data_IF_382580024458
#
_entry.id   IF_382580024458
#
_cell.length_a   1.000
_cell.length_b   1.000
_cell.length_c   1.000
_cell.angle_alpha   90.00
_cell.angle_beta   90.00
_cell.angle_gamma   90.00
#
_symmetry.space_group_name_H-M   'P 1'
#
loop_
_entity.id
_entity.type
_entity.pdbx_description
1 polymer ?
#
# COMPACT_ATOMS: atom_id res chain seq x y z
N UNK A 1 12.04 19.85 -10.62
CA UNK A 1 11.59 19.77 -11.25
C UNK A 1 11.54 21.14 -11.87
N UNK A 2 10.49 22.51 -11.19
CA UNK A 2 10.51 24.05 -11.03
C UNK A 2 11.71 24.61 -11.55
N UNK A 3 12.85 24.35 -10.87
CA UNK A 3 14.63 24.56 -11.39
C UNK A 3 14.67 24.31 -13.33
N UNK A 4 14.43 22.91 -13.14
CA UNK A 4 14.87 22.27 -14.23
C UNK A 4 14.28 22.78 -15.37
N UNK A 5 12.24 23.61 -15.06
CA UNK A 5 11.40 23.81 -16.26
C UNK A 5 12.48 25.28 -16.81
N UNK A 6 12.29 26.06 -16.04
CA UNK A 6 13.04 27.45 -15.94
C UNK A 6 14.26 27.27 -16.79
N UNK A 7 14.82 26.64 -16.53
CA UNK A 7 16.45 26.36 -17.01
C UNK A 7 16.31 25.74 -18.38
N UNK A 8 15.58 25.03 -18.58
CA UNK A 8 15.41 24.46 -20.20
C UNK A 8 14.63 24.53 -20.62
N UNK A 9 13.72 25.58 -20.88
CA UNK A 9 12.55 25.83 -21.48
C UNK A 9 12.00 24.86 -22.35
N UNK A 10 11.47 23.94 -21.18
CA UNK A 10 10.65 23.11 -21.58
C UNK A 10 8.68 22.93 -21.40
N UNK A 11 8.21 23.46 -21.99
CA UNK A 11 6.79 23.67 -22.12
C UNK A 11 6.21 22.35 -21.42
N UNK A 12 6.67 21.09 -21.21
CA UNK A 12 5.97 19.64 -21.25
C UNK A 12 6.53 19.68 -19.60
N UNK A 13 5.74 19.04 -18.69
CA UNK A 13 6.19 18.57 -17.29
C UNK A 13 6.15 17.11 -17.29
N UNK A 14 5.94 16.28 -18.76
CA UNK A 14 5.79 15.44 -18.58
C UNK A 14 7.35 14.34 -19.71
N UNK A 15 7.97 15.51 -19.94
CA UNK A 15 9.56 15.24 -20.11
C UNK A 15 10.05 15.49 -19.09
N UNK A 16 9.85 16.21 -18.18
CA UNK A 16 11.06 16.35 -17.17
C UNK A 16 11.06 15.22 -16.14
N UNK A 17 9.60 14.74 -15.85
CA UNK A 17 9.22 13.78 -15.44
C UNK A 17 9.72 12.41 -15.59
N UNK A 18 10.07 12.05 -17.14
CA UNK A 18 10.37 11.33 -17.93
C UNK A 18 11.64 11.83 -18.06
N UNK A 19 12.47 12.25 -17.94
CA UNK A 19 13.79 12.60 -17.38
C UNK A 19 14.62 12.13 -16.54
N UNK A 20 13.65 12.85 -15.24
CA UNK A 20 14.07 12.68 -13.82
C UNK A 20 14.16 11.22 -13.69
N UNK A 21 12.91 10.44 -13.96
CA UNK A 21 12.72 8.89 -13.98
C UNK A 21 13.96 8.10 -14.82
N UNK A 22 14.42 8.83 -15.47
CA UNK A 22 14.99 8.11 -16.52
C UNK A 22 16.56 8.35 -15.63
N UNK A 23 17.06 9.09 -15.52
CA UNK A 23 18.04 9.85 -14.35
C UNK A 23 17.92 8.50 -13.19
N UNK A 24 17.25 8.57 -12.25
CA UNK A 24 17.00 8.24 -11.04
C UNK A 24 17.11 6.25 -11.44
N UNK A 25 16.46 6.02 -12.47
CA UNK A 25 17.13 4.54 -13.13
C UNK A 25 18.01 4.43 -13.29
N UNK A 26 19.02 5.12 -14.26
CA UNK A 26 20.16 5.14 -14.10
C UNK A 26 21.12 4.76 -13.36
N UNK A 27 21.09 5.55 -12.52
CA UNK A 27 21.71 5.77 -10.91
C UNK A 27 21.22 5.14 -10.16
N UNK A 28 19.77 4.08 -10.28
CA UNK A 28 19.38 2.62 -9.39
C UNK A 28 19.96 1.64 -9.85
N UNK A 29 20.29 1.47 -11.35
CA UNK A 29 20.88 0.72 -12.29
C UNK A 29 22.65 0.21 -11.82
N UNK A 30 23.40 1.47 -11.42
CA UNK A 30 24.91 2.12 -11.37
C UNK A 30 25.17 1.66 -9.87
N UNK A 31 24.28 1.78 -8.84
CA UNK A 31 24.22 1.54 -7.63
C UNK A 31 24.33 -0.34 -7.64
N UNK A 32 22.90 -0.92 -8.22
CA UNK A 32 23.10 -2.17 -8.46
C UNK A 32 24.52 -2.51 -8.87
N UNK A 33 25.05 -1.98 -9.72
CA UNK A 33 26.10 -2.72 -10.51
C UNK A 33 27.55 -2.47 -9.05
N UNK A 34 27.50 -1.51 -8.48
CA UNK A 34 28.30 -1.35 -7.34
C UNK A 34 28.44 -2.17 -6.47
N UNK A 35 26.95 -2.72 -5.95
CA UNK A 35 27.12 -4.02 -4.48
C UNK A 35 27.37 -4.78 -4.87
N UNK A 36 26.53 -5.58 -6.64
CA UNK A 36 27.58 -6.72 -7.25
C UNK A 36 28.67 -6.68 -7.37
N UNK A 37 29.27 -5.51 -7.88
CA UNK A 37 31.05 -5.69 -7.63
C UNK A 37 31.69 -5.72 -6.65
N UNK A 38 30.82 -4.74 -5.22
CA UNK A 38 31.30 -5.03 -4.06
C UNK A 38 31.59 -6.38 -3.43
N UNK A 39 29.87 -7.16 -3.52
CA UNK A 39 30.18 -8.20 -3.23
C UNK A 39 31.35 -9.40 -3.96
N UNK A 40 31.23 -8.92 -5.24
CA UNK A 40 32.36 -9.83 -5.99
C UNK A 40 33.71 -9.98 -5.05
N UNK A 41 34.32 -8.51 -5.03
CA UNK A 41 35.60 -8.10 -4.39
C UNK A 41 35.46 -9.06 -3.03
N UNK A 42 34.56 -9.37 -2.39
CA UNK A 42 34.06 -9.69 -1.09
C UNK A 42 34.75 -11.48 -1.10
N UNK A 43 33.83 -12.09 -2.06
CA UNK A 43 34.08 -13.33 -2.39
C UNK A 43 35.74 -13.71 -2.83
N UNK A 44 36.09 -12.51 -3.45
CA UNK A 44 37.51 -12.51 -4.06
C UNK A 44 38.75 -12.70 -2.47
N UNK A 45 38.42 -11.71 -1.92
CA UNK A 45 39.24 -11.23 -1.10
C UNK A 45 39.02 -13.05 0.30
N UNK A 46 37.81 -13.36 0.64
CA UNK A 46 37.25 -14.07 0.92
C UNK A 46 38.19 -15.54 0.51
N UNK A 47 37.89 -16.05 -0.41
CA UNK A 47 39.40 -16.73 -1.22
C UNK A 47 40.79 -16.66 -1.25
N UNK A 48 41.47 -15.05 -1.47
CA UNK A 48 42.35 -15.25 -1.02
C UNK A 48 43.19 -15.31 0.56
N UNK A 49 41.85 -15.14 1.55
CA UNK A 49 42.52 -15.32 2.43
C UNK A 49 42.40 -16.92 2.73
N UNK A 50 41.56 -17.64 2.17
CA UNK A 50 41.66 -19.22 2.47
C UNK A 50 43.39 -19.74 1.64
N UNK A 51 43.41 -19.47 0.51
CA UNK A 51 45.34 -19.10 0.09
C UNK A 51 46.11 -18.89 0.73
N UNK A 52 45.99 -17.68 2.11
CA UNK A 52 47.28 -17.51 2.40
C UNK A 52 47.59 -18.15 3.45
N UNK A 53 46.25 -19.06 4.45
CA UNK A 53 46.50 -19.66 5.69
C UNK A 53 47.10 -20.74 5.05
N UNK A 54 48.02 -21.40 5.22
CA UNK A 54 48.85 -22.28 4.49
C UNK A 54 47.99 -23.33 5.49
N UNK A 55 47.53 -24.75 4.61
CA UNK A 55 47.30 -25.75 5.39
C UNK A 55 46.80 -26.66 4.03
N UNK A 56 47.40 -27.39 3.12
CA UNK A 56 46.88 -28.62 2.09
C UNK A 56 45.48 -29.04 2.42
N UNK A 57 44.26 -28.20 1.58
CA UNK A 57 42.90 -28.95 1.56
C UNK A 57 42.74 -28.87 -0.02
N UNK A 58 43.43 -30.06 -0.60
CA UNK A 58 42.58 -30.41 -2.02
C UNK A 58 40.94 -30.84 -1.41
N UNK A 59 40.13 -30.09 -1.45
CA UNK A 59 38.36 -30.34 -1.69
C UNK A 59 38.38 -30.33 -3.22
N UNK A 60 37.61 -31.52 -3.71
CA UNK A 60 36.93 -31.77 -5.12
C UNK A 60 35.67 -31.08 -5.37
N UNK A 61 35.94 -30.25 -6.50
CA UNK A 61 34.69 -29.66 -7.14
C UNK A 61 34.97 -30.46 -8.72
N UNK A 62 34.51 -31.51 -8.83
CA UNK A 62 34.36 -32.62 -10.01
C UNK A 62 32.99 -33.02 -10.01
N UNK A 63 32.10 -32.28 -10.36
CA UNK A 63 30.56 -32.46 -10.91
C UNK A 63 30.04 -31.11 -11.69
N UNK A 64 30.12 -30.61 -12.50
CA UNK A 64 29.52 -30.12 -13.65
C UNK A 64 29.86 -29.38 -14.91
N UNK A 65 30.57 -30.64 -15.60
CA UNK A 65 30.83 -30.58 -16.86
C UNK A 65 30.82 -31.22 -17.71
N UNK A 66 29.70 -31.44 -18.78
CA UNK A 66 29.91 -32.68 -19.92
C UNK A 66 30.98 -32.61 -20.50
N UNK A 67 31.27 -33.85 -20.78
CA UNK A 67 32.43 -34.14 -21.82
C UNK A 67 32.38 -33.82 -23.10
N UNK A 68 32.61 -32.56 -23.46
CA UNK A 68 33.57 -32.33 -24.57
C UNK A 68 34.48 -33.09 -25.35
N UNK A 69 34.01 -34.08 -26.61
CA UNK A 69 35.59 -35.07 -27.13
C UNK A 69 36.43 -34.34 -27.52
N UNK A 70 37.38 -34.64 -27.24
CA UNK A 70 38.47 -34.48 -27.67
C UNK A 70 38.95 -34.65 -29.21
N UNK A 71 39.52 -33.35 -29.96
CA UNK A 71 40.23 -33.08 -31.61
C UNK A 71 41.28 -32.82 -31.19
N UNK A 72 42.26 -32.90 -31.51
CA UNK A 72 43.83 -32.94 -31.17
C UNK A 72 43.51 -32.13 -32.64
N UNK A 73 44.10 -30.48 -32.10
CA UNK A 73 44.99 -29.39 -33.28
C UNK A 73 45.45 -28.25 -32.52
N UNK A 74 46.80 -27.89 -32.38
CA UNK A 74 47.00 -27.00 -31.99
C UNK A 74 46.41 -25.34 -32.80
N UNK A 75 46.35 -24.60 -32.14
CA UNK A 75 46.62 -23.17 -32.60
C UNK A 75 45.97 -21.95 -31.22
N UNK A 76 47.28 -21.21 -30.68
CA UNK A 76 46.60 -20.12 -30.07
C UNK A 76 45.80 -19.30 -30.56
N UNK A 77 44.41 -19.07 -30.44
CA UNK A 77 44.00 -17.80 -30.83
C UNK A 77 42.96 -17.01 -29.25
N UNK A 78 43.79 -15.72 -29.34
CA UNK A 78 42.87 -14.91 -28.81
C UNK A 78 42.01 -15.08 -27.58
N UNK A 79 41.85 -15.01 -26.71
CA UNK A 79 40.29 -14.81 -26.10
C UNK A 79 39.92 -13.38 -26.33
N UNK A 80 39.01 -13.25 -27.52
CA UNK A 80 38.20 -11.87 -27.42
C UNK A 80 36.81 -11.95 -26.70
N UNK A 81 36.16 -10.78 -26.49
CA UNK A 81 35.30 -10.47 -25.58
C UNK A 81 33.74 -11.20 -25.75
N UNK A 82 33.30 -11.94 -25.87
CA UNK A 82 32.38 -12.77 -26.66
C UNK A 82 32.11 -12.90 -25.27
N UNK A 83 32.63 -13.77 -24.30
CA UNK A 83 31.60 -13.84 -22.95
C UNK A 83 30.57 -12.97 -22.20
N UNK A 84 30.91 -11.44 -22.50
CA UNK A 84 30.21 -10.21 -21.34
C UNK A 84 28.34 -10.81 -22.40
N UNK A 85 28.55 -10.83 -23.92
CA UNK A 85 27.18 -11.30 -24.19
C UNK A 85 26.55 -12.31 -23.75
N UNK A 86 26.79 -13.75 -23.28
CA UNK A 86 26.39 -14.60 -22.66
C UNK A 86 26.07 -14.61 -21.31
N UNK A 87 26.31 -13.36 -20.65
CA UNK A 87 26.33 -13.09 -19.19
C UNK A 87 24.70 -12.14 -19.40
N UNK A 88 24.91 -11.18 -19.85
CA UNK A 88 23.98 -10.31 -20.26
C UNK A 88 22.44 -11.17 -20.56
N UNK A 89 23.14 -11.85 -21.87
CA UNK A 89 21.66 -13.09 -21.95
C UNK A 89 21.23 -13.63 -21.57
N UNK A 90 21.76 -14.31 -19.93
CA UNK A 90 21.01 -14.73 -18.99
C UNK A 90 20.87 -14.55 -17.99
N UNK A 91 20.86 -13.08 -18.02
CA UNK A 91 20.52 -11.84 -16.59
C UNK A 91 19.24 -11.51 -17.93
N UNK A 92 19.13 -11.49 -18.80
CA UNK A 92 17.86 -11.06 -19.08
C UNK A 92 16.89 -12.43 -18.88
N UNK A 93 16.97 -13.63 -19.47
CA UNK A 93 16.52 -14.79 -19.12
C UNK A 93 16.12 -14.85 -17.75
N UNK A 94 17.21 -14.48 -16.91
CA UNK A 94 16.23 -14.63 -15.25
C UNK A 94 15.30 -13.33 -14.85
N UNK A 95 15.32 -12.54 -15.74
CA UNK A 95 14.11 -10.78 -15.47
C UNK A 95 13.03 -11.37 -16.14
N UNK A 96 13.00 -12.51 -17.42
CA UNK A 96 11.86 -12.59 -17.43
C UNK A 96 11.08 -13.98 -16.74
N UNK A 97 11.69 -14.76 -16.05
CA UNK A 97 11.44 -15.52 -14.74
C UNK A 97 10.79 -15.37 -14.21
N UNK A 98 11.41 -14.00 -13.08
CA UNK A 98 10.50 -12.76 -12.34
C UNK A 98 9.64 -12.34 -12.71
N UNK A 99 9.18 -12.00 -14.10
CA UNK A 99 7.69 -11.71 -14.26
C UNK A 99 8.17 -9.97 -14.23
N UNK A 100 9.39 -9.80 -14.39
CA UNK A 100 9.56 -8.01 -14.43
C UNK A 100 9.31 -7.68 -15.91
N UNK A 101 8.22 -6.96 -15.98
CA UNK A 101 8.10 -6.16 -17.40
C UNK A 101 8.76 -4.55 -17.70
N UNK A 102 9.20 -5.01 -19.30
CA UNK A 102 10.27 -3.48 -19.21
C UNK A 102 8.94 -2.83 -19.46
N UNK A 103 9.77 -1.53 -19.49
CA UNK A 103 9.08 0.11 -19.42
C UNK A 103 8.65 0.40 -21.11
N UNK A 104 9.05 -0.54 -21.84
CA UNK A 104 8.65 0.02 -22.97
C UNK A 104 7.33 -0.84 -23.70
N UNK A 105 6.35 -1.28 -23.29
CA UNK A 105 5.36 -1.78 -23.48
C UNK A 105 4.04 -0.43 -23.63
N UNK A 106 4.23 0.63 -24.18
CA UNK A 106 3.31 1.05 -24.33
C UNK A 106 1.94 1.21 -24.78
N UNK A 107 1.48 0.05 -25.59
CA UNK A 107 0.40 -0.15 -26.15
C UNK A 107 0.10 -1.13 -25.25
N UNK A 108 -0.02 -2.19 -24.31
CA UNK A 108 -0.89 -2.72 -23.51
C UNK A 108 -0.50 -2.26 -22.03
N UNK A 109 -1.54 -1.37 -21.81
CA UNK A 109 -2.15 -1.25 -20.08
C UNK A 109 -0.85 -1.00 -18.87
N UNK A 110 0.21 0.22 -19.09
CA UNK A 110 0.80 0.91 -17.59
C UNK A 110 0.31 0.12 -15.94
N UNK A 111 1.93 -0.50 -16.43
CA UNK A 111 2.45 -0.26 -15.09
C UNK A 111 3.43 0.60 -15.00
N UNK A 112 3.23 1.93 -14.11
CA UNK A 112 4.15 3.62 -14.24
C UNK A 112 5.65 2.66 -13.92
N UNK A 113 5.98 3.66 -14.05
CA UNK A 113 7.94 3.44 -14.04
C UNK A 113 7.96 3.44 -12.58
N UNK A 114 7.30 3.88 -11.98
CA UNK A 114 7.62 3.54 -10.35
C UNK A 114 7.36 2.43 -9.57
N UNK A 115 6.80 1.63 -10.32
CA UNK A 115 6.36 0.03 -9.79
C UNK A 115 7.62 -0.51 -10.79
N UNK A 116 8.18 -0.56 -11.92
CA UNK A 116 9.16 -1.01 -11.89
C UNK A 116 10.04 -0.58 -11.56
N UNK A 117 10.44 0.22 -10.25
CA UNK A 117 11.22 0.69 -9.75
C UNK A 117 11.52 -0.08 -8.06
N UNK A 118 10.17 0.19 -7.76
CA UNK A 118 9.69 -1.45 -6.76
C UNK A 118 9.79 -2.57 -6.93
N UNK A 119 9.81 -3.12 -7.75
CA UNK A 119 10.30 -4.39 -8.14
C UNK A 119 11.43 -4.81 -8.59
N UNK A 120 12.24 -4.12 -8.49
CA UNK A 120 13.55 -3.88 -8.61
C UNK A 120 14.02 -3.91 -7.20
N UNK A 121 13.83 -3.26 -6.38
CA UNK A 121 13.91 -3.12 -4.77
C UNK A 121 13.69 -4.29 -4.36
N UNK A 122 12.65 -4.80 -4.37
CA UNK A 122 11.95 -6.07 -3.79
C UNK A 122 13.12 -7.43 -4.17
N UNK A 123 13.80 -7.46 -5.61
CA UNK A 123 14.52 -8.13 -6.38
C UNK A 123 16.05 -7.84 -5.32
N UNK A 124 16.46 -7.02 -5.07
CA UNK A 124 17.86 -6.68 -4.62
C UNK A 124 17.70 -6.73 -3.14
N UNK A 125 16.47 -7.05 -1.97
CA UNK A 125 16.18 -6.82 -0.78
C UNK A 125 16.41 -8.72 -0.73
N UNK A 126 15.24 -9.67 -1.98
CA UNK A 126 15.96 -11.04 -2.11
C UNK A 126 16.93 -11.33 -2.14
N UNK A 127 18.15 -10.63 -3.03
CA UNK A 127 19.47 -11.09 -3.16
C UNK A 127 20.67 -10.57 -1.72
N UNK A 128 20.21 -9.76 -1.13
CA UNK A 128 20.76 -9.44 0.22
C UNK A 128 20.50 -10.60 0.94
N UNK A 129 19.12 -10.62 1.09
CA UNK A 129 18.90 -11.48 2.08
C UNK A 129 19.34 -13.00 2.01
N UNK A 130 19.71 -13.36 0.79
CA UNK A 130 20.37 -14.98 0.34
C UNK A 130 21.56 -14.62 0.26
N UNK A 131 22.40 -13.54 0.48
CA UNK A 131 24.10 -13.35 0.46
C UNK A 131 23.99 -13.46 2.05
N UNK A 132 23.01 -13.06 2.76
CA UNK A 132 23.55 -13.11 4.35
C UNK A 132 23.14 -14.56 4.60
N UNK A 133 22.14 -14.80 4.26
CA UNK A 133 22.02 -16.63 4.44
C UNK A 133 22.93 -17.76 4.20
N UNK A 134 23.75 -17.61 2.93
CA UNK A 134 25.28 -17.93 2.83
C UNK A 134 26.42 -17.80 3.45
N UNK A 135 26.81 -16.07 4.35
CA UNK A 135 27.62 -16.36 5.13
C UNK A 135 27.57 -16.68 6.54
N UNK A 136 25.66 -16.62 6.88
CA UNK A 136 25.33 -17.19 8.40
C UNK A 136 25.63 -18.58 8.62
N UNK A 137 25.40 -19.84 7.12
CA UNK A 137 25.50 -21.29 6.98
C UNK A 137 27.24 -21.73 7.15
N UNK A 138 27.90 -20.36 6.17
CA UNK A 138 29.67 -20.61 6.43
C UNK A 138 30.12 -20.25 7.90
N UNK A 139 29.33 -19.59 8.29
CA UNK A 139 30.01 -19.05 9.91
C UNK A 139 29.55 -20.42 11.06
N UNK A 140 28.21 -21.08 10.76
CA UNK A 140 27.48 -22.10 11.19
C UNK A 140 28.23 -23.81 10.73
N UNK A 141 28.72 -23.26 9.62
CA UNK A 141 29.83 -24.96 9.40
C UNK A 141 31.03 -24.75 9.96
N UNK A 142 31.68 -23.35 10.10
CA UNK A 142 32.62 -23.23 10.89
C UNK A 142 32.71 -23.53 11.99
N UNK A 143 31.75 -23.38 13.02
CA UNK A 143 31.65 -23.59 14.24
C UNK A 143 31.54 -25.06 14.54
N UNK A 144 30.93 -25.85 13.94
CA UNK A 144 30.40 -27.35 14.42
C UNK A 144 31.91 -28.13 13.87
N UNK A 145 32.83 -27.94 13.30
CA UNK A 145 34.06 -28.83 13.29
C UNK A 145 35.00 -29.06 13.77
N UNK A 146 34.87 -28.07 14.98
CA UNK A 146 36.15 -28.60 16.36
C UNK A 146 35.21 -28.08 17.32
N UNK A 147 34.29 -29.49 18.45
CA UNK A 147 35.07 -29.76 19.84
C UNK A 147 35.05 -31.41 19.40
N UNK A 148 36.11 -31.60 20.42
CA UNK A 148 36.06 -33.15 20.72
C UNK A 148 36.51 -32.97 22.23
N UNK A 149 35.70 -33.92 23.08
CA UNK A 149 35.68 -34.12 24.37
C UNK A 149 34.56 -32.90 25.10
N UNK A 150 33.54 -33.63 26.04
CA UNK A 150 32.98 -34.66 26.73
C UNK A 150 32.34 -34.36 28.00
N UNK A 151 31.61 -34.91 28.48
CA UNK A 151 30.42 -35.06 29.67
C UNK A 151 30.78 -33.83 30.65
N UNK A 152 30.59 -32.85 31.02
CA UNK A 152 30.07 -32.24 32.28
C UNK A 152 28.79 -31.44 32.65
N UNK A 153 28.08 -31.95 33.34
CA UNK A 153 26.57 -31.05 33.77
C UNK A 153 27.19 -29.32 34.48
N UNK A 154 26.62 -28.84 33.94
CA UNK A 154 27.14 -26.99 34.09
C UNK A 154 25.16 -26.25 34.31
N UNK A 155 25.36 -25.97 35.27
CA UNK A 155 24.27 -25.41 35.84
C UNK A 155 23.51 -24.27 35.47
N UNK A 156 22.41 -23.88 34.59
CA UNK A 156 22.28 -22.76 33.62
C UNK A 156 21.56 -21.71 34.50
N UNK A 157 22.34 -21.07 36.06
CA UNK A 157 21.83 -19.97 36.69
C UNK A 157 22.38 -18.48 37.14
N UNK A 158 22.96 -17.96 35.80
CA UNK A 158 23.10 -16.54 36.16
C UNK A 158 23.57 -16.50 34.79
N UNK A 159 22.26 -15.17 34.46
CA UNK A 159 21.89 -13.77 33.59
C UNK A 159 20.67 -13.34 32.95
N UNK A 160 19.43 -13.32 34.29
CA UNK A 160 18.12 -12.81 33.91
C UNK A 160 18.13 -11.47 33.43
N UNK A 161 19.59 -10.65 33.93
CA UNK A 161 19.50 -9.75 33.81
C UNK A 161 20.05 -8.87 32.62
N UNK A 162 20.84 -9.75 31.72
CA UNK A 162 21.13 -9.28 30.65
C UNK A 162 19.81 -9.19 28.94
N UNK A 163 19.12 -10.28 29.77
CA UNK A 163 18.25 -10.77 28.79
C UNK A 163 17.05 -9.53 28.75
N UNK A 164 16.73 -9.57 29.92
CA UNK A 164 15.83 -8.80 30.29
C UNK A 164 15.99 -7.09 29.72
N UNK A 165 17.06 -6.90 29.80
CA UNK A 165 17.85 -5.35 28.98
C UNK A 165 17.43 -5.17 27.26
N UNK A 166 17.88 -6.90 26.68
CA UNK A 166 17.12 -6.56 25.50
C UNK A 166 15.81 -6.99 25.19
N UNK A 167 15.69 -7.84 25.91
CA UNK A 167 14.05 -7.88 25.59
C UNK A 167 13.12 -6.02 25.76
N UNK A 168 13.18 -5.31 26.99
CA UNK A 168 12.47 -4.28 26.93
C UNK A 168 13.17 -3.11 26.35
N UNK A 169 14.98 -3.36 25.26
CA UNK A 169 15.01 -2.95 24.25
C UNK A 169 14.45 -3.37 22.98
N UNK A 170 13.94 -4.30 22.72
CA UNK A 170 13.34 -5.00 21.87
C UNK A 170 12.12 -4.46 21.45
N UNK A 171 10.98 -4.38 22.80
CA UNK A 171 9.76 -4.23 22.85
C UNK A 171 9.92 -2.34 23.00
N UNK A 172 10.58 -1.97 22.82
CA UNK A 172 10.61 -0.38 22.89
C UNK A 172 10.96 -0.41 21.12
N UNK A 173 11.00 -1.15 20.41
CA UNK A 173 11.37 -1.12 18.74
C UNK A 173 10.39 -1.58 18.22
N UNK A 174 9.56 -2.96 18.84
CA UNK A 174 8.26 -3.22 18.75
C UNK A 174 6.91 -1.96 18.71
N UNK A 175 6.89 -0.72 19.38
CA UNK A 175 5.98 0.51 19.54
C UNK A 175 5.69 0.72 18.25
N UNK A 176 6.55 0.97 16.80
CA UNK A 176 6.01 1.34 15.60
C UNK A 176 5.22 0.30 15.02
N UNK A 177 5.04 -1.19 15.25
CA UNK A 177 4.31 -2.09 14.29
C UNK A 177 2.85 -1.75 14.93
N UNK A 178 2.91 -1.73 16.21
CA UNK A 178 1.33 -1.34 17.05
C UNK A 178 0.50 -0.34 16.17
N UNK A 179 1.27 1.23 15.69
CA UNK A 179 0.47 1.93 15.22
C UNK A 179 0.21 1.75 14.28
N UNK A 180 0.82 1.03 12.79
CA UNK A 180 0.53 1.36 11.86
C UNK A 180 -0.50 0.15 11.58
N UNK A 181 -0.24 -0.94 12.48
CA UNK A 181 -1.61 -2.12 12.71
C UNK A 181 -2.53 -1.52 13.32
N UNK A 182 -2.73 -0.98 14.56
CA UNK A 182 -4.01 -0.25 14.56
C UNK A 182 -4.53 0.63 13.72
N UNK A 183 -3.71 1.24 13.02
CA UNK A 183 -4.02 2.00 11.81
C UNK A 183 -5.32 1.58 11.00
N UNK A 184 -4.51 0.15 10.09
CA UNK A 184 -5.09 -0.66 9.45
C UNK A 184 -6.29 -1.32 9.88
N UNK A 185 -6.79 -1.88 11.02
CA UNK A 185 -7.81 -2.61 11.44
C UNK A 185 -8.63 -1.87 11.27
N UNK A 186 -8.57 -0.66 12.45
CA UNK A 186 -9.55 0.62 12.55
C UNK A 186 -10.15 1.36 11.03
N UNK A 187 -9.16 1.46 10.52
CA UNK A 187 -9.60 2.16 8.78
C UNK A 187 -10.38 0.94 8.31
N UNK A 188 -10.07 -0.76 8.02
CA UNK A 188 -10.51 -2.05 7.82
C UNK A 188 -11.92 -2.03 8.38
N UNK A 189 -12.08 -1.80 9.39
CA UNK A 189 -13.24 -2.26 10.33
C UNK A 189 -14.42 -0.77 9.13
N UNK A 190 -13.86 0.23 9.12
CA UNK A 190 -14.58 1.14 8.42
C UNK A 190 -15.45 0.87 7.23
N UNK A 191 -14.08 0.50 6.01
CA UNK A 191 -14.53 0.20 5.14
C UNK A 191 -15.28 -1.03 5.07
N UNK A 192 -15.74 -2.30 6.10
CA UNK A 192 -16.26 -3.64 6.27
C UNK A 192 -17.85 -2.77 6.50
N UNK A 193 -17.80 -1.81 7.58
CA UNK A 193 -18.72 -1.13 8.19
C UNK A 193 -19.75 0.05 6.89
N UNK A 194 -18.99 0.48 5.66
CA UNK A 194 -19.48 0.46 4.54
C UNK A 194 -19.84 -0.35 3.46
N UNK A 195 -19.20 -1.09 2.76
CA UNK A 195 -19.42 -1.83 1.87
C UNK A 195 -18.81 -3.48 2.28
N UNK A 196 -18.56 -3.77 3.42
CA UNK A 196 -18.33 -4.82 3.70
C UNK A 196 -19.65 -5.87 3.39
N UNK A 197 -19.26 -7.14 3.55
CA UNK A 197 -20.53 -8.27 4.07
C UNK A 197 -19.89 -9.26 4.59
N UNK A 198 -20.54 -9.69 5.23
CA UNK A 198 -20.61 -10.91 6.20
C UNK A 198 -21.65 -12.31 5.51
N UNK A 199 -21.23 -12.60 5.02
CA UNK A 199 -22.11 -13.79 3.85
C UNK A 199 -22.32 -14.95 4.75
N UNK A 200 -23.59 -14.56 5.43
CA UNK A 200 -24.48 -15.32 6.04
C UNK A 200 -25.27 -16.22 5.42
N UNK A 201 -25.02 -17.41 5.19
CA UNK A 201 -26.32 -18.70 4.38
C UNK A 201 -26.97 -19.42 5.61
N UNK A 202 -27.91 -19.76 5.23
CA UNK A 202 -29.10 -20.90 5.74
C UNK A 202 -28.70 -21.67 4.54
N UNK A 203 -28.14 -23.04 5.03
CA UNK A 203 -27.47 -24.53 4.26
C UNK A 203 -28.06 -25.51 5.23
N UNK A 204 -29.28 -26.41 4.74
CA UNK A 204 -29.95 -27.41 5.01
C UNK A 204 -30.42 -26.68 6.91
N UNK A 205 -30.61 -26.00 6.88
CA UNK A 205 -30.99 -25.36 8.24
C UNK A 205 -30.24 -24.77 8.80
N UNK A 206 -28.94 -25.32 8.86
CA UNK A 206 -27.40 -24.32 9.36
C UNK A 206 -27.07 -23.04 9.54
N UNK A 207 -26.69 -22.39 9.82
CA UNK A 207 -26.03 -21.09 9.34
C UNK A 207 -24.54 -21.34 9.56
N UNK A 208 -24.34 -20.97 7.80
CA UNK A 208 -23.10 -20.90 7.82
C UNK A 208 -22.17 -19.75 7.11
N UNK A 209 -20.89 -19.08 7.51
CA UNK A 209 -20.22 -18.41 7.17
C UNK A 209 -19.91 -18.64 5.90
N UNK A 210 -19.98 -18.17 4.75
CA UNK A 210 -19.39 -18.23 3.20
C UNK A 210 -17.67 -17.49 3.34
N UNK A 211 -18.22 -16.31 3.15
CA UNK A 211 -17.12 -15.69 2.90
C UNK A 211 -17.57 -14.00 4.05
N UNK A 212 -16.11 -13.43 3.69
CA UNK A 212 -16.28 -12.11 4.26
C UNK A 212 -16.13 -11.55 3.03
N UNK A 213 -16.52 -10.19 2.62
CA UNK A 213 -16.69 -10.06 0.92
C UNK A 213 -16.85 -8.20 0.88
N UNK A 214 -15.73 -8.06 0.13
CA UNK A 214 -16.12 -6.32 0.02
C UNK A 214 -16.37 -6.39 -1.55
N UNK A 215 -17.54 -5.47 -2.12
CA UNK A 215 -17.66 -5.51 -3.42
C UNK A 215 -17.33 -3.99 -3.87
N UNK A 216 -16.89 -3.48 -4.41
CA UNK A 216 -16.20 -1.48 -4.94
C UNK A 216 -16.75 -1.34 -6.25
N UNK A 217 -17.10 -0.59 -6.93
CA UNK A 217 -16.38 0.42 -8.43
C UNK A 217 -14.42 0.27 -8.83
N UNK A 218 -14.28 -0.53 -9.59
CA UNK A 218 -13.01 -0.75 -10.20
C UNK A 218 -12.21 0.41 -9.97
N UNK A 219 -12.79 1.92 -9.92
CA UNK A 219 -11.84 3.04 -9.62
C UNK A 219 -11.33 3.22 -8.29
N UNK A 220 -11.80 2.14 -7.60
CA UNK A 220 -11.44 2.01 -5.73
C UNK A 220 -10.96 0.69 -5.94
N UNK A 221 -10.22 -0.28 -6.90
CA UNK A 221 -9.74 -1.07 -6.32
C UNK A 221 -8.60 -0.70 -5.62
N UNK A 222 -8.17 0.32 -5.28
CA UNK A 222 -6.83 0.73 -4.39
C UNK A 222 -7.30 0.28 -2.98
N UNK A 223 -8.40 0.69 -2.72
CA UNK A 223 -8.50 0.25 -1.64
C UNK A 223 -8.69 -1.39 -1.03
N UNK A 224 -8.94 -2.11 -2.30
CA UNK A 224 -9.13 -3.66 -2.06
C UNK A 224 -7.58 -4.53 -2.26
N UNK A 225 -6.82 -3.63 -3.00
CA UNK A 225 -5.35 -3.79 -3.00
C UNK A 225 -4.60 -3.44 -1.33
N UNK A 226 -4.77 -2.35 -1.18
CA UNK A 226 -4.55 -1.96 0.49
C UNK A 226 -4.57 -3.17 1.22
N UNK A 227 -5.97 -3.78 1.50
CA UNK A 227 -6.16 -5.10 2.05
C UNK A 227 -5.52 -6.27 1.47
N UNK A 228 -5.42 -6.44 0.88
CA UNK A 228 -4.70 -7.76 0.11
C UNK A 228 -3.37 -7.81 0.69
N UNK A 229 -2.75 -6.73 0.24
CA UNK A 229 -1.08 -6.73 0.39
C UNK A 229 -0.59 -6.44 1.97
N UNK A 230 -1.79 -6.22 2.99
CA UNK A 230 -1.40 -5.92 4.15
C UNK A 230 -1.77 -6.46 4.75
N UNK A 231 -2.75 -7.66 4.60
CA UNK A 231 -3.29 -9.13 5.13
C UNK A 231 -2.49 -10.14 4.49
N UNK A 232 -1.82 -9.77 2.96
CA UNK A 232 -1.59 -11.55 2.31
C UNK A 232 -2.67 -12.76 2.55
N UNK A 233 -4.15 -12.04 2.38
CA UNK A 233 -5.16 -13.09 2.53
C UNK A 233 -6.28 -12.41 1.67
N UNK A 234 -6.62 -13.55 1.04
CA UNK A 234 -8.38 -13.05 0.22
C UNK A 234 -7.44 -13.24 -1.23
N UNK A 235 -8.50 -13.08 -1.97
CA UNK A 235 -8.57 -12.78 -3.89
C UNK A 235 -9.49 -11.70 -3.99
N UNK A 236 -8.88 -10.84 -5.19
CA UNK A 236 -9.02 -9.78 -5.96
C UNK A 236 -9.78 -10.36 -6.94
N UNK A 237 -11.16 -10.54 -7.15
CA UNK A 237 -12.03 -10.98 -9.02
C UNK A 237 -12.62 -9.90 -9.47
N UNK A 238 -12.42 -9.44 -10.82
CA UNK A 238 -13.56 -8.60 -11.83
C UNK A 238 -14.72 -9.44 -12.00
N UNK A 239 -15.48 -8.29 -11.73
CA UNK A 239 -17.32 -8.98 -12.47
C UNK A 239 -17.59 -8.96 -13.47
N UNK A 240 -17.56 -9.93 -14.11
CA UNK A 240 -17.82 -9.98 -16.39
C UNK A 240 -18.64 -8.89 -16.13
N UNK A 241 -18.25 -7.83 -16.85
CA UNK A 241 -19.17 -6.55 -17.79
C UNK A 241 -19.78 -6.26 -16.83
N UNK A 242 -18.90 -5.54 -16.03
CA UNK A 242 -19.79 -4.75 -14.97
C UNK A 242 -18.37 -3.93 -14.50
N UNK A 243 -18.31 -2.86 -13.66
CA UNK A 243 -17.21 -1.77 -13.54
C UNK A 243 -17.13 -2.33 -12.25
N UNK A 244 -16.90 -3.32 -11.44
CA UNK A 244 -16.98 -3.72 -9.98
C UNK A 244 -16.08 -4.80 -10.29
N UNK A 245 -15.42 -5.01 -9.02
CA UNK A 245 -14.12 -5.65 -8.35
C UNK A 245 -14.51 -5.96 -6.80
N UNK A 246 -14.24 -7.45 -6.68
CA UNK A 246 -14.91 -8.01 -5.51
C UNK A 246 -13.52 -8.53 -4.98
N UNK A 247 -13.48 -7.93 -3.48
CA UNK A 247 -12.27 -8.38 -2.62
C UNK A 247 -13.32 -9.92 -1.98
N UNK A 248 -12.58 -11.10 -1.55
CA UNK A 248 -13.22 -12.27 -0.64
C UNK A 248 -12.37 -13.10 -0.09
N UNK A 249 -12.66 -13.45 1.41
CA UNK A 249 -12.18 -14.10 2.33
C UNK A 249 -12.65 -15.45 2.48
N UNK A 250 -12.62 -16.44 2.16
CA UNK A 250 -12.84 -17.67 1.84
C UNK A 250 -12.54 -18.55 3.10
N UNK A 251 -11.73 -18.58 3.02
CA UNK A 251 -10.55 -19.64 4.04
C UNK A 251 -11.62 -19.76 5.38
N UNK A 252 -11.49 -20.55 6.06
CA UNK A 252 -11.68 -20.56 7.90
C UNK A 252 -10.96 -20.24 8.47
N UNK A 253 -9.61 -20.27 8.44
CA UNK A 253 -8.61 -19.43 8.72
C UNK A 253 -8.54 -18.47 9.10
N UNK A 254 -8.18 -17.97 7.80
CA UNK A 254 -8.30 -16.40 7.49
C UNK A 254 -9.58 -15.24 7.87
N UNK A 255 -10.67 -15.99 7.90
CA UNK A 255 -12.29 -15.49 8.18
C UNK A 255 -11.86 -15.18 9.64
N UNK A 256 -11.49 -16.55 10.74
CA UNK A 256 -11.52 -16.29 12.12
C UNK A 256 -10.11 -15.49 12.33
N UNK A 257 -9.42 -14.96 11.60
CA UNK A 257 -8.08 -13.92 11.77
C UNK A 257 -8.56 -12.94 11.63
N UNK A 258 -9.32 -12.71 10.38
CA UNK A 258 -10.02 -10.99 10.30
C UNK A 258 -10.83 -10.92 11.86
N UNK A 259 -12.01 -11.56 11.66
CA UNK A 259 -13.14 -11.07 12.78
C UNK A 259 -12.31 -11.01 14.32
N UNK A 260 -11.21 -12.08 14.82
CA UNK A 260 -10.75 -11.55 16.00
C UNK A 260 -10.39 -9.95 15.91
N UNK A 261 -10.05 -9.66 14.86
CA UNK A 261 -8.60 -8.26 14.63
C UNK A 261 -10.14 -7.13 14.72
N UNK A 262 -11.48 -7.37 13.90
CA UNK A 262 -12.13 -5.82 13.78
C UNK A 262 -13.38 -6.24 15.24
N UNK A 263 -12.89 -7.29 15.87
CA UNK A 263 -14.09 -7.62 17.10
C UNK A 263 -13.95 -6.20 17.60
N UNK A 264 -15.02 -5.73 18.43
CA UNK A 264 -15.37 -4.18 18.86
C UNK A 264 -15.21 -3.00 18.23
N UNK A 265 -14.69 -3.36 16.72
CA UNK A 265 -14.45 -1.96 15.72
C UNK A 265 -15.45 -1.93 14.82
N UNK A 266 -16.53 -3.19 14.23
CA UNK A 266 -17.87 -3.00 13.48
C UNK A 266 -18.66 -2.27 14.53
N UNK A 267 -19.14 -0.72 14.13
CA UNK A 267 -20.27 -0.33 14.71
C UNK A 267 -21.32 -0.16 13.46
N UNK A 268 -21.66 -0.20 12.71
CA UNK A 268 -22.75 -0.35 11.67
C UNK A 268 -23.59 -1.95 11.41
N UNK A 269 -22.58 -2.83 10.82
CA UNK A 269 -22.43 -4.41 10.87
C UNK A 269 -22.89 -5.13 11.78
N UNK A 270 -23.43 -4.68 13.05
CA UNK A 270 -23.02 -5.38 14.22
C UNK A 270 -23.93 -6.71 13.86
N UNK A 271 -25.03 -6.84 14.24
CA UNK A 271 -25.93 -8.04 14.01
C UNK A 271 -25.52 -8.76 12.99
N UNK A 272 -24.33 -9.03 11.96
CA UNK A 272 -24.46 -9.46 10.79
C UNK A 272 -22.82 -9.98 11.29
N UNK A 273 -22.06 -9.21 12.03
CA UNK A 273 -20.91 -9.58 12.44
C UNK A 273 -21.31 -10.34 13.72
N UNK A 274 -22.00 -10.10 14.25
CA UNK A 274 -22.77 -10.77 15.78
C UNK A 274 -22.58 -12.36 15.86
N UNK A 275 -24.02 -12.38 14.35
CA UNK A 275 -23.72 -13.96 14.22
C UNK A 275 -22.51 -14.54 13.41
N UNK A 276 -21.53 -13.77 12.56
CA UNK A 276 -19.94 -14.80 12.97
C UNK A 276 -19.62 -14.57 13.62
N UNK A 277 -19.20 -13.98 14.80
CA UNK A 277 -19.03 -14.07 16.02
C UNK A 277 -19.27 -15.41 16.89
N UNK A 278 -20.41 -15.23 16.23
CA UNK A 278 -20.96 -16.95 16.98
C UNK A 278 -20.91 -18.24 16.14
N UNK A 279 -20.78 -17.97 15.09
CA UNK A 279 -20.39 -19.07 13.84
C UNK A 279 -19.25 -19.48 14.46
N UNK A 280 -18.18 -19.00 14.88
CA UNK A 280 -16.32 -19.50 14.87
C UNK A 280 -16.29 -19.53 16.76
N UNK A 281 -17.27 -19.47 17.24
CA UNK A 281 -17.59 -19.67 18.64
C UNK A 281 -16.34 -18.22 19.51
N UNK A 282 -16.54 -17.07 18.77
CA UNK A 282 -15.49 -16.17 19.41
C UNK A 282 -16.51 -14.89 20.08
N UNK A 283 -16.45 -14.71 21.25
CA UNK A 283 -17.05 -13.39 21.91
C UNK A 283 -17.20 -12.51 21.61
N UNK A 284 -18.31 -12.10 21.13
CA UNK A 284 -18.56 -10.57 20.29
C UNK A 284 -17.86 -9.52 21.54
N UNK A 285 -17.64 -8.79 21.23
CA UNK A 285 -17.55 -7.37 21.70
C UNK A 285 -18.13 -6.15 21.10
N UNK A 286 -19.06 -5.63 22.25
CA UNK A 286 -19.72 -4.33 21.57
C UNK A 286 -18.92 -3.28 21.24
N UNK A 287 -19.14 -2.55 20.41
CA UNK A 287 -18.43 -1.50 20.26
C UNK A 287 -18.51 0.19 20.89
N UNK A 288 -17.18 0.67 20.68
CA UNK A 288 -17.25 1.84 21.18
C UNK A 288 -18.45 3.05 20.61
N UNK A 289 -19.28 2.88 20.44
CA UNK A 289 -19.95 4.06 19.09
C UNK A 289 -19.94 5.60 19.23
N UNK A 290 -18.45 5.98 20.48
CA UNK A 290 -18.20 7.66 20.32
C UNK A 290 -16.60 6.95 19.92
N UNK A 291 -16.22 7.64 18.69
CA UNK A 291 -15.17 7.28 17.66
C UNK A 291 -13.94 8.69 18.17
N UNK A 292 -12.86 7.63 18.40
CA UNK A 292 -11.88 8.65 19.15
C UNK A 292 -11.35 9.71 18.18
N UNK A 293 -10.72 10.62 19.09
CA UNK A 293 -10.19 11.47 18.15
C UNK A 293 -9.00 11.06 16.92
N UNK A 294 -9.19 11.68 15.83
CA UNK A 294 -8.22 10.82 14.73
C UNK A 294 -8.44 9.46 14.60
N UNK A 295 -9.13 8.61 14.94
CA UNK A 295 -9.41 7.57 14.90
C UNK A 295 -9.56 7.23 13.31
N UNK A 296 -8.89 6.20 12.71
CA UNK A 296 -8.77 5.62 11.34
C UNK A 296 -9.82 5.23 10.80
N UNK A 297 -11.16 4.42 11.63
CA UNK A 297 -12.64 4.04 10.70
C UNK A 297 -12.95 4.90 10.39
N UNK A 298 -13.04 6.57 10.82
CA UNK A 298 -13.89 7.66 9.65
C UNK A 298 -13.43 7.39 8.20
N UNK A 299 -11.99 7.46 8.01
CA UNK A 299 -11.38 7.61 7.09
C UNK A 299 -11.80 6.42 5.74
N UNK A 300 -12.16 5.22 6.64
CA UNK A 300 -12.21 4.03 6.18
C UNK A 300 -14.08 3.76 5.39
N UNK A 301 -14.45 4.52 6.30
CA UNK A 301 -15.90 5.02 5.74
C UNK A 301 -16.64 6.02 4.86
N UNK A 302 -15.11 6.73 4.67
CA UNK A 302 -15.13 7.78 3.69
C UNK A 302 -14.79 7.11 2.58
N UNK A 303 -13.88 6.50 2.82
CA UNK A 303 -13.08 5.59 1.32
C UNK A 303 -14.66 5.01 0.90
N UNK A 304 -15.99 4.39 1.75
CA UNK A 304 -16.28 2.94 0.87
C UNK A 304 -17.91 4.39 0.24
N UNK A 305 -18.78 4.88 1.69
CA UNK A 305 -19.54 5.52 1.85
C UNK A 305 -19.55 7.02 1.84
N UNK A 306 -18.69 7.71 1.69
CA UNK A 306 -18.46 8.92 2.17
C UNK A 306 -18.12 9.58 0.47
N UNK A 307 -18.37 10.73 0.66
CA UNK A 307 -18.84 11.85 -0.37
C UNK A 307 -17.75 13.12 -0.14
N UNK A 308 -16.94 13.33 -1.45
CA UNK A 308 -16.05 14.95 -1.07
C UNK A 308 -16.64 15.22 -2.47
N UNK A 309 -16.84 16.67 -2.30
CA UNK A 309 -17.96 17.12 -2.66
C UNK A 309 -18.13 18.86 -3.23
N UNK A 310 -17.82 19.46 -3.99
CA UNK A 310 -17.87 20.92 -4.48
C UNK A 310 -19.42 21.66 -4.59
N UNK A 311 -19.69 21.97 -3.58
CA UNK A 311 -20.86 22.99 -4.34
C UNK A 311 -21.07 24.11 -4.86
N UNK A 312 -21.09 24.42 -5.55
CA UNK A 312 -21.18 25.86 -6.59
C UNK A 312 -20.97 26.99 -6.24
N UNK A 313 -22.86 26.50 -5.70
CA UNK A 313 -23.89 27.83 -5.33
C UNK A 313 -23.10 27.94 -4.05
N UNK A 314 -22.98 28.10 -2.88
CA UNK A 314 -21.98 27.88 -2.01
C UNK A 314 -21.05 28.18 -1.85
N UNK A 315 -20.24 28.19 -3.18
CA UNK A 315 -18.49 27.97 -3.11
C UNK A 315 -17.77 27.70 -1.78
N UNK A 316 -18.18 26.49 -1.54
CA UNK A 316 -17.59 25.39 -0.78
C UNK A 316 -17.08 24.25 -0.90
N UNK A 317 -16.91 23.11 -0.43
CA UNK A 317 -16.08 21.80 -0.27
C UNK A 317 -16.83 21.50 0.65
N UNK A 318 -17.81 19.86 0.45
CA UNK A 318 -18.41 19.05 1.36
C UNK A 318 -17.88 18.12 1.85
N UNK A 319 -17.40 17.76 3.04
CA UNK A 319 -16.93 16.18 3.18
C UNK A 319 -18.29 15.51 4.02
N UNK A 320 -18.72 14.58 3.45
CA UNK A 320 -19.73 14.01 4.34
C UNK A 320 -20.14 12.12 4.02
N UNK A 321 -20.86 11.89 4.81
CA UNK A 321 -21.33 10.45 5.12
C UNK A 321 -22.92 10.26 5.74
N UNK A 322 -23.56 9.71 4.59
CA UNK A 322 -24.81 9.45 4.86
C UNK A 322 -25.22 7.87 4.94
N UNK A 323 -25.80 7.48 6.03
CA UNK A 323 -26.29 6.45 6.76
C UNK A 323 -26.99 5.86 6.86
N UNK A 324 -27.75 4.50 6.77
CA UNK A 324 -29.35 3.88 6.82
C UNK A 324 -29.56 4.56 8.17
N UNK A 325 -31.00 5.04 9.08
CA UNK A 325 -31.43 5.70 10.08
C UNK A 325 -31.26 4.62 11.18
N UNK A 326 -30.86 3.62 11.92
CA UNK A 326 -31.08 2.48 13.08
C UNK A 326 -30.41 3.11 14.55
N UNK A 327 -31.08 2.19 15.31
CA UNK A 327 -30.46 2.68 16.82
C UNK A 327 -28.95 2.72 16.82
N UNK A 328 -28.17 2.20 15.68
CA UNK A 328 -26.59 2.26 16.00
C UNK A 328 -26.08 3.47 15.31
N UNK A 329 -26.59 3.69 14.29
CA UNK A 329 -26.40 4.99 13.45
C UNK A 329 -26.58 6.54 14.50
N UNK A 330 -28.11 5.95 14.75
CA UNK A 330 -28.14 7.25 16.15
C UNK A 330 -27.37 7.35 16.87
N UNK A 331 -26.49 6.48 17.53
CA UNK A 331 -25.69 6.79 18.54
C UNK A 331 -24.56 6.66 17.90
N UNK A 332 -24.06 6.54 16.90
CA UNK A 332 -22.79 6.62 16.51
C UNK A 332 -22.02 8.48 16.25
N UNK A 333 -21.49 8.66 16.71
CA UNK A 333 -20.93 10.24 17.17
C UNK A 333 -19.66 9.97 16.72
N UNK A 334 -19.18 11.57 15.76
CA UNK A 334 -18.19 11.68 14.79
C UNK A 334 -17.69 13.10 15.72
N UNK A 335 -17.97 13.59 17.18
CA UNK A 335 -18.08 15.12 16.96
C UNK A 335 -16.53 15.16 17.49
N UNK A 336 -16.05 14.17 17.62
CA UNK A 336 -14.68 14.81 18.50
C UNK A 336 -13.37 13.29 17.64
N UNK A 337 -14.20 13.20 16.58
CA UNK A 337 -12.94 12.40 15.16
C UNK A 337 -12.16 13.63 14.82
N UNK A 338 -12.67 14.31 14.50
CA UNK A 338 -11.50 15.22 13.87
C UNK A 338 -11.89 16.85 14.47
N UNK A 339 -10.47 17.02 15.04
CA UNK A 339 -10.03 17.89 16.15
C UNK A 339 -10.59 19.35 15.57
N UNK A 340 -11.41 20.26 16.42
CA UNK A 340 -11.67 21.63 16.04
C UNK A 340 -12.49 21.82 15.29
N UNK A 341 -13.48 20.67 14.74
CA UNK A 341 -14.64 20.71 13.79
C UNK A 341 -15.53 19.30 14.78
N UNK A 342 -16.84 19.94 13.94
CA UNK A 342 -17.99 18.97 14.05
C UNK A 342 -18.95 18.76 13.42
N UNK A 343 -19.63 17.72 12.93
CA UNK A 343 -19.96 17.53 11.65
C UNK A 343 -21.69 18.18 11.68
N UNK A 344 -22.13 18.62 11.04
CA UNK A 344 -23.62 18.71 10.96
C UNK A 344 -24.25 17.78 10.86
N UNK A 345 -25.41 16.96 11.45
CA UNK A 345 -26.13 16.23 11.39
C UNK A 345 -27.09 16.34 11.05
N UNK A 346 -27.69 15.81 10.33
CA UNK A 346 -28.91 15.73 9.69
C UNK A 346 -29.96 14.62 9.25
N UNK A 347 -30.97 14.42 9.64
CA UNK A 347 -32.05 13.34 9.13
C UNK A 347 -32.64 13.31 8.31
N UNK A 348 -32.55 12.72 7.04
CA UNK A 348 -33.56 13.13 6.08
C UNK A 348 -33.90 11.75 5.64
N UNK A 349 -35.16 11.77 4.79
CA UNK A 349 -36.29 10.73 4.28
C UNK A 349 -36.06 10.48 2.68
N UNK A 350 -35.72 9.65 2.25
CA UNK A 350 -35.97 9.24 0.84
C UNK A 350 -36.70 7.92 0.39
N UNK A 351 -37.99 7.82 -0.65
CA UNK A 351 -38.63 6.92 -0.28
C UNK A 351 -39.35 5.93 0.90
N UNK A 352 -39.33 6.86 2.02
CA UNK A 352 -39.80 6.25 3.12
C UNK A 352 -39.12 5.77 4.03
N UNK A 353 -37.85 5.69 3.29
CA UNK A 353 -36.88 5.21 4.73
C UNK A 353 -35.91 6.60 5.11
N UNK A 354 -35.77 6.42 6.09
CA UNK A 354 -34.83 7.54 6.96
C UNK A 354 -33.60 7.29 6.71
N UNK A 355 -32.73 8.67 6.91
CA UNK A 355 -31.29 7.97 6.43
C UNK A 355 -30.54 9.45 7.42
N UNK A 356 -29.34 9.43 8.30
CA UNK A 356 -28.51 10.23 8.93
C UNK A 356 -27.45 10.29 7.99
N UNK A 357 -26.96 12.25 8.35
CA UNK A 357 -26.30 12.67 7.38
C UNK A 357 -25.48 13.02 8.19
N UNK A 358 -24.37 13.26 8.34
CA UNK A 358 -22.95 14.05 8.51
C UNK A 358 -22.27 14.63 8.04
N UNK A 359 -21.87 15.65 7.94
CA UNK A 359 -21.69 16.85 6.97
C UNK A 359 -20.47 17.43 7.75
N UNK A 360 -19.58 17.73 6.85
CA UNK A 360 -18.31 18.84 7.46
C UNK A 360 -18.30 19.85 6.49
N UNK A 361 -18.70 21.28 6.66
CA UNK A 361 -19.39 21.86 5.58
C UNK A 361 -18.99 23.56 5.76
N UNK A 362 -17.95 23.39 6.65
CA UNK A 362 -17.66 25.00 7.40
C UNK A 362 -16.12 25.58 6.21
N UNK A 363 -16.01 26.45 5.79
CA UNK A 363 -15.27 26.85 5.03
C UNK A 363 -13.75 26.52 5.89
N UNK A 364 -13.58 27.57 7.13
CA UNK A 364 -12.76 27.99 7.73
C UNK A 364 -12.42 26.79 8.39
N UNK A 365 -13.12 25.67 8.50
CA UNK A 365 -12.68 24.10 9.24
C UNK A 365 -11.96 23.26 8.36
N UNK A 366 -12.50 23.32 6.78
CA UNK A 366 -11.93 22.37 6.24
C UNK A 366 -10.47 22.24 5.98
N UNK A 367 -10.09 23.03 6.74
CA UNK A 367 -8.01 22.80 7.14
C UNK A 367 -7.98 21.56 7.71
N UNK A 368 -9.00 21.37 8.59
CA UNK A 368 -8.63 20.19 9.71
C UNK A 368 -9.38 19.15 9.24
N UNK A 369 -10.35 19.03 8.09
CA UNK A 369 -10.55 17.78 7.47
C UNK A 369 -9.34 17.63 6.49
N UNK A 370 -8.70 18.51 6.19
CA UNK A 370 -7.70 18.05 5.14
C UNK A 370 -6.47 17.66 5.84
N UNK A 371 -6.40 17.78 7.52
CA UNK A 371 -4.92 17.45 7.99
C UNK A 371 -5.30 16.28 8.78
N UNK A 372 -6.52 15.74 9.08
CA UNK A 372 -6.83 14.89 9.87
C UNK A 372 -6.77 13.34 8.42
N UNK A 373 -7.52 13.94 7.09
CA UNK A 373 -7.32 12.73 5.70
C UNK A 373 -5.27 12.86 5.24
N UNK A 374 -4.46 13.51 5.89
CA UNK A 374 -3.29 13.63 5.85
C UNK A 374 -2.65 12.57 6.60
N UNK A 375 -2.82 12.58 7.98
CA UNK A 375 -2.87 11.75 8.86
C UNK A 375 -3.16 10.24 8.60
N UNK A 376 -4.94 10.57 8.70
CA UNK A 376 -5.44 8.78 7.87
C UNK A 376 -5.77 9.05 6.53
N UNK A 377 -4.91 8.60 5.47
CA UNK A 377 -5.17 8.57 4.26
C UNK A 377 -6.41 8.12 3.51
N UNK A 378 -6.95 8.11 2.90
CA UNK A 378 -7.82 7.71 2.14
C UNK A 378 -7.29 6.60 0.59
N UNK A 379 -7.93 5.77 0.35
CA UNK A 379 -7.17 4.62 -0.19
C UNK A 379 -8.32 4.94 -1.84
N UNK A 380 -9.38 6.03 -1.96
CA UNK A 380 -9.48 6.18 -2.99
C UNK A 380 -9.02 7.35 -3.73
N UNK A 381 -8.40 7.05 -4.43
CA UNK A 381 -7.41 8.11 -5.33
C UNK A 381 -8.64 8.90 -5.55
N UNK A 382 -9.33 9.02 -6.12
CA UNK A 382 -10.53 10.17 -6.68
C UNK A 382 -10.89 11.13 -4.98
N UNK A 383 -11.51 10.37 -4.01
CA UNK A 383 -11.44 10.74 -3.04
C UNK A 383 -9.97 12.00 -2.32
N UNK A 384 -9.43 11.07 -2.31
CA UNK A 384 -8.12 11.63 -1.71
C UNK A 384 -7.47 12.86 -2.29
N UNK A 385 -7.51 12.62 -3.90
CA UNK A 385 -7.47 13.99 -4.43
C UNK A 385 -8.25 15.22 -4.41
N UNK A 386 -9.46 14.89 -3.96
CA UNK A 386 -9.83 16.20 -3.96
C UNK A 386 -9.53 16.53 -2.48
N UNK A 387 -9.56 15.89 -1.29
CA UNK A 387 -8.84 16.43 -0.07
C UNK A 387 -7.57 17.19 -0.21
N UNK A 388 -7.00 16.74 -0.90
CA UNK A 388 -4.75 17.20 -1.31
C UNK A 388 -5.56 18.68 -1.70
N UNK A 389 -6.96 19.41 -2.76
CA UNK A 389 -6.77 20.11 -3.20
C UNK A 389 -7.57 21.14 -2.24
N UNK A 390 -8.47 21.03 -0.77
CA UNK A 390 -8.96 22.14 0.09
C UNK A 390 -8.06 22.82 0.66
N UNK A 391 -7.07 22.57 0.27
CA UNK A 391 -5.77 23.79 1.11
C UNK A 391 -5.80 24.87 -0.09
N UNK A 392 -5.33 24.39 -1.37
CA UNK A 392 -5.56 25.32 -1.99
C UNK A 392 -7.05 26.21 -2.72
N UNK A 393 -8.01 25.43 -2.49
CA UNK A 393 -9.55 25.81 -2.58
C UNK A 393 -9.48 26.97 -1.48
N UNK A 394 -9.24 26.90 -0.86
CA UNK A 394 -9.27 28.19 0.48
C UNK A 394 -8.57 29.54 -0.02
N UNK A 395 -7.18 29.15 -0.22
CA UNK A 395 -7.09 30.38 -0.52
C UNK A 395 -7.22 31.01 -1.84
N UNK A 396 -8.14 30.24 -2.94
CA UNK A 396 -8.46 30.91 -4.22
C UNK A 396 -9.94 31.30 -4.33
N UNK A 397 -10.91 30.83 -3.22
CA UNK A 397 -12.32 30.39 -3.26
C UNK A 397 -12.75 32.26 -3.72
N UNK A 398 -11.96 33.39 -2.97
CA UNK A 398 -11.88 34.57 -2.93
C UNK A 398 -12.39 35.28 -4.69
N UNK A 399 -11.69 34.46 -5.42
CA UNK A 399 -11.33 34.66 -7.00
C UNK A 399 -12.56 34.19 -7.96
N UNK A 400 -14.09 33.82 -7.23
CA UNK A 400 -14.99 33.61 -7.72
C UNK A 400 -15.69 35.16 -7.55
N UNK A 401 -15.50 36.19 -7.12
CA UNK A 401 -16.21 37.36 -7.66
C UNK A 401 -15.82 38.10 -8.07
N UNK A 402 -14.47 37.58 -8.85
CA UNK A 402 -13.52 38.49 -9.65
C UNK A 402 -14.11 38.58 -10.85
N UNK A 403 -14.06 39.92 -11.48
CA UNK A 403 -14.38 39.97 -12.83
C UNK A 403 -13.87 38.68 -13.84
N UNK A 404 -15.01 38.17 -14.74
CA UNK A 404 -14.92 37.32 -15.72
C UNK A 404 -13.45 37.42 -16.44
N UNK A 405 -13.09 38.48 -16.94
CA UNK A 405 -11.87 38.62 -17.98
C UNK A 405 -10.69 38.40 -16.98
N UNK A 406 -10.88 38.72 -15.45
CA UNK A 406 -9.36 38.52 -14.66
C UNK A 406 -8.74 37.50 -14.53
N UNK A 407 -7.30 37.58 -14.30
CA UNK A 407 -6.53 36.52 -14.11
C UNK A 407 -6.96 35.79 -12.77
N UNK A 408 -7.38 36.50 -11.77
CA UNK A 408 -7.78 35.69 -11.19
C UNK A 408 -9.16 34.50 -11.30
N UNK A 409 -9.81 35.40 -12.00
CA UNK A 409 -11.09 34.12 -12.39
C UNK A 409 -10.82 33.22 -13.30
N UNK A 410 -9.54 33.26 -13.99
CA UNK A 410 -8.76 32.48 -14.47
C UNK A 410 -8.43 31.41 -13.87
N UNK A 411 -8.10 31.20 -12.79
CA UNK A 411 -6.83 31.02 -11.59
C UNK A 411 -8.33 30.27 -10.93
N UNK A 412 -9.59 30.58 -10.99
CA UNK A 412 -10.21 30.54 -10.14
C UNK A 412 -11.29 28.99 -10.91
N UNK A 413 -11.38 29.13 -12.23
CA UNK A 413 -12.10 28.35 -13.25
C UNK A 413 -11.08 26.88 -13.69
N UNK A 414 -10.45 27.40 -13.52
CA UNK A 414 -9.02 26.72 -14.03
C UNK A 414 -8.74 25.50 -12.77
N UNK A 415 -9.09 25.68 -11.46
CA UNK A 415 -8.75 24.92 -10.97
C UNK A 415 -10.28 23.79 -10.20
N UNK A 416 -11.33 24.86 -10.81
CA UNK A 416 -12.64 23.60 -10.59
C UNK A 416 -12.88 23.11 -11.94
N UNK A 417 -12.04 23.07 -12.96
CA UNK A 417 -12.02 22.55 -14.16
C UNK A 417 -11.19 21.18 -13.92
N UNK A 418 -9.70 21.63 -13.14
CA UNK A 418 -8.83 20.84 -12.76
C UNK A 418 -9.36 19.70 -11.68
N UNK A 419 -10.84 20.07 -10.61
CA UNK A 419 -11.50 19.83 -9.86
C UNK A 419 -12.13 18.31 -10.03
N UNK A 420 -13.01 18.81 -11.48
CA UNK A 420 -14.53 18.11 -11.49
C UNK A 420 -13.81 17.51 -12.42
N UNK A 421 -12.93 17.37 -13.70
CA UNK A 421 -12.17 16.71 -14.59
C UNK A 421 -11.73 15.91 -13.85
N UNK A 422 -10.97 15.32 -13.16
CA UNK A 422 -10.16 14.18 -12.33
C UNK A 422 -10.99 13.20 -11.94
N UNK A 423 -10.32 11.85 -12.64
CA UNK A 423 -11.32 10.53 -13.09
C UNK A 423 -12.75 10.55 -13.03
N UNK A 424 -13.28 11.94 -13.68
CA UNK A 424 -14.87 11.89 -13.88
C UNK A 424 -15.11 11.50 -15.68
N UNK A 425 -15.31 10.78 -16.51
CA UNK A 425 -15.89 10.61 -17.61
C UNK A 425 -16.50 11.96 -18.11
N UNK A 426 -17.76 12.44 -17.21
CA UNK A 426 -19.05 12.92 -17.40
C UNK A 426 -18.87 14.36 -16.96
N UNK A 427 -17.87 15.08 -16.88
CA UNK A 427 -17.77 16.03 -16.31
C UNK A 427 -18.43 17.41 -17.09
N UNK A 428 -18.33 17.75 -18.53
CA UNK A 428 -18.56 18.35 -19.40
C UNK A 428 -20.28 18.17 -19.25
N UNK A 429 -20.98 17.70 -18.23
CA UNK A 429 -22.26 17.91 -17.92
C UNK A 429 -22.55 18.26 -16.41
N UNK A 430 -21.71 18.46 -16.09
CA UNK A 430 -22.15 19.46 -14.68
C UNK A 430 -22.40 20.63 -15.18
N UNK A 431 -23.46 21.26 -14.60
CA UNK A 431 -24.46 22.49 -15.07
C UNK A 431 -23.23 23.69 -15.35
N UNK A 432 -22.51 23.82 -13.76
CA UNK A 432 -21.81 25.20 -13.41
C UNK A 432 -20.51 25.23 -14.79
N UNK A 433 -20.59 24.30 -15.09
CA UNK A 433 -19.51 24.61 -16.41
C UNK A 433 -19.03 25.29 -17.27
N UNK A 434 -20.41 25.81 -17.69
CA UNK A 434 -20.98 26.61 -18.69
C UNK A 434 -20.42 27.94 -18.28
N UNK A 435 -20.19 28.32 -17.26
CA UNK A 435 -20.10 29.19 -16.31
C UNK A 435 -18.71 29.66 -15.97
N UNK A 436 -17.60 28.49 -16.36
CA UNK A 436 -16.26 28.86 -16.32
C UNK A 436 -15.20 29.16 -17.54
N UNK A 437 -14.71 29.85 -17.13
CA UNK A 437 -13.72 30.49 -17.93
C UNK A 437 -12.91 29.00 -18.49
N UNK A 438 -12.67 28.50 -19.25
CA UNK A 438 -11.78 28.04 -20.46
C UNK A 438 -10.62 28.23 -20.97
#
# INVERSE_FOLDING_TARGET
QMALKNYLDLNNFNEIDYMLGTIFLSYYLLFIILIEYLIKIDEALLYRHQISGGKDYYIFYNNLSHPISKTKNGNKSNINSENNNNLIFIYIKNMYKLNIQSAENFLLKIKGFSETIRQLSIYILYLFNKHNLYSYQISYSGIYKNNIFKDQDIDFHQDTNFTSKIINKNIKESNFDNEEDYKFWHWFSGVLDGDGNFDMRNINDKLVMKEIRIKLHIRDIRILNRIQNYLHIGRIRFVKNKPYVIYSIGKKVDMIYVINHINGNIRLKIKNFEKACNYFNIKFIEPDLKVKPYDPYFSGLIDTDGSIVFNYNSNRIECSVELKYNNYTTNLNFNNVILNTKPYVLIREKKGEKYILYRYQNVKEMIYIYDYFMNNRLYSDFKFYRVSKIKRFIEIRKYKTSPFDSIEYKIYSDFLLDWIQYQNPLWDKIPFVKKLKR
#
